data_IF_024137257091
#
_entry.id   IF_024137257091
#
_cell.length_a   1.000
_cell.length_b   1.000
_cell.length_c   1.000
_cell.angle_alpha   90.00
_cell.angle_beta   90.00
_cell.angle_gamma   90.00
#
_symmetry.space_group_name_H-M   'P 1'
#
loop_
_entity.id
_entity.type
_entity.pdbx_description
1 polymer ?
#
# COMPACT_ATOMS: atom_id res chain seq x y z
N UNK A 1 -8.50 -16.67 8.29
CA UNK A 1 -9.20 -16.51 10.16
C UNK A 1 -9.62 -14.80 9.94
N UNK A 2 -10.36 -14.56 10.86
CA UNK A 2 -10.65 -13.01 10.88
C UNK A 2 -9.71 -12.60 11.68
N UNK A 3 -9.27 -11.62 11.98
CA UNK A 3 -7.96 -10.76 12.76
C UNK A 3 -8.79 -9.63 13.05
N UNK A 4 -9.00 -9.53 14.70
CA UNK A 4 -9.45 -8.91 15.24
C UNK A 4 -9.03 -7.45 15.40
N UNK A 5 -8.53 -6.20 15.50
CA UNK A 5 -8.24 -4.97 15.24
C UNK A 5 -7.08 -5.69 16.35
N UNK A 6 -5.79 -5.15 16.07
CA UNK A 6 -4.87 -5.85 17.20
C UNK A 6 -3.97 -7.13 17.55
N UNK A 7 -4.96 -8.04 16.75
CA UNK A 7 -4.00 -9.45 16.54
C UNK A 7 -4.06 -10.80 15.62
N UNK A 8 -4.08 -9.61 14.52
CA UNK A 8 -3.98 -10.37 13.51
C UNK A 8 -2.41 -11.30 13.46
N UNK A 9 -1.37 -10.45 13.78
CA UNK A 9 -0.11 -11.42 13.74
C UNK A 9 0.43 -12.15 14.78
N UNK A 10 -0.62 -12.20 16.18
CA UNK A 10 -0.69 -13.02 17.05
C UNK A 10 -1.32 -14.24 16.30
N UNK A 11 -2.53 -14.46 15.79
CA UNK A 11 -3.29 -15.23 15.27
C UNK A 11 -2.74 -16.06 14.09
N UNK A 12 -1.39 -15.23 13.40
CA UNK A 12 -0.85 -15.99 12.50
C UNK A 12 0.51 -16.23 12.63
N UNK A 13 0.85 -16.27 14.22
CA UNK A 13 1.63 -16.91 14.98
C UNK A 13 1.26 -18.10 15.20
N UNK A 14 -0.11 -18.06 16.03
CA UNK A 14 -0.25 -19.59 16.52
C UNK A 14 -0.76 -20.41 15.26
N UNK A 15 -1.13 -20.07 14.20
CA UNK A 15 -1.29 -20.76 12.88
C UNK A 15 -0.26 -21.14 12.22
N UNK A 16 1.03 -20.46 12.18
CA UNK A 16 2.42 -20.80 11.93
C UNK A 16 2.92 -22.12 12.56
N UNK A 17 2.66 -21.91 14.18
CA UNK A 17 3.69 -22.69 15.18
C UNK A 17 2.43 -23.99 14.72
N UNK A 18 1.15 -24.14 14.65
CA UNK A 18 0.57 -25.77 14.53
C UNK A 18 1.41 -26.46 13.45
N UNK A 19 1.48 -25.29 11.87
CA UNK A 19 1.66 -26.03 11.03
C UNK A 19 2.89 -26.03 10.49
N UNK A 20 4.41 -25.69 11.28
CA UNK A 20 5.63 -26.37 11.31
C UNK A 20 5.79 -27.51 12.36
N UNK A 21 5.20 -27.67 13.32
CA UNK A 21 5.19 -29.00 13.92
C UNK A 21 5.63 -30.37 13.47
N UNK A 22 5.03 -30.78 12.51
CA UNK A 22 5.18 -31.53 11.59
C UNK A 22 6.40 -30.95 10.60
N UNK A 23 7.13 -30.66 10.85
CA UNK A 23 8.97 -30.44 10.15
C UNK A 23 8.41 -28.91 9.15
N UNK A 24 9.60 -28.71 8.90
CA UNK A 24 9.90 -27.14 7.87
C UNK A 24 9.95 -25.92 8.26
N UNK A 25 9.97 -25.10 7.88
CA UNK A 25 10.27 -23.09 8.65
C UNK A 25 8.84 -22.42 7.81
N UNK A 26 8.77 -21.56 8.47
CA UNK A 26 7.46 -20.95 8.39
C UNK A 26 7.88 -19.90 8.83
N UNK A 27 7.06 -18.90 7.64
CA UNK A 27 7.43 -17.33 7.64
C UNK A 27 6.07 -16.25 7.83
N UNK A 28 6.27 -16.03 9.35
CA UNK A 28 5.06 -14.75 9.88
C UNK A 28 5.37 -13.10 9.70
N UNK A 29 4.56 -12.63 8.77
CA UNK A 29 5.00 -10.88 8.05
C UNK A 29 3.37 -10.72 9.58
N UNK A 30 4.13 -9.48 10.03
CA UNK A 30 3.88 -8.48 10.59
C UNK A 30 3.70 -7.53 10.14
N UNK A 31 2.54 -6.48 9.66
CA UNK A 31 2.30 -4.83 9.18
C UNK A 31 1.38 -4.61 10.22
N UNK A 32 1.89 -2.83 10.29
CA UNK A 32 2.04 -2.02 11.33
C UNK A 32 1.73 -0.91 9.96
N UNK A 33 0.79 0.23 10.65
CA UNK A 33 0.60 1.27 10.13
C UNK A 33 0.33 1.60 8.50
N UNK A 34 -0.64 0.95 8.04
CA UNK A 34 -0.83 1.27 6.28
C UNK A 34 0.71 1.47 5.61
N UNK A 35 1.19 -0.40 5.74
CA UNK A 35 2.05 -1.11 5.30
C UNK A 35 3.75 0.03 5.72
N UNK A 36 3.39 0.76 6.54
CA UNK A 36 4.88 1.33 6.54
C UNK A 36 5.76 0.85 7.48
N UNK A 37 5.41 -0.24 8.36
CA UNK A 37 6.56 -0.71 9.51
C UNK A 37 6.07 -2.34 9.15
N UNK A 38 7.49 -2.81 9.19
CA UNK A 38 7.39 -4.34 8.55
C UNK A 38 7.99 -5.18 9.58
N UNK A 39 7.69 -6.12 9.98
CA UNK A 39 8.66 -6.98 10.87
C UNK A 39 8.22 -8.44 9.93
N UNK A 40 9.38 -9.58 9.99
CA UNK A 40 9.01 -10.72 9.83
C UNK A 40 9.89 -11.79 11.01
N UNK A 41 9.40 -13.00 10.75
CA UNK A 41 10.13 -13.23 12.05
C UNK A 41 9.87 -15.28 11.30
N UNK A 42 10.92 -16.02 11.96
CA UNK A 42 10.93 -17.36 11.26
C UNK A 42 10.77 -18.31 12.53
N UNK A 43 9.73 -19.03 11.71
CA UNK A 43 9.52 -20.40 12.74
C UNK A 43 9.58 -21.79 12.41
N UNK A 44 10.45 -22.86 13.17
CA UNK A 44 11.20 -23.87 12.76
C UNK A 44 10.96 -24.97 14.13
N UNK A 45 10.84 -26.08 13.66
CA UNK A 45 11.11 -26.97 14.80
C UNK A 45 12.28 -27.45 15.15
N UNK A 46 13.49 -27.10 14.48
CA UNK A 46 15.01 -27.10 14.57
C UNK A 46 15.32 -26.20 15.21
N UNK A 47 15.54 -25.66 16.49
CA UNK A 47 16.33 -24.40 16.60
C UNK A 47 17.21 -23.82 16.11
N UNK A 48 17.45 -22.48 15.87
CA UNK A 48 18.87 -22.09 14.95
C UNK A 48 20.15 -22.48 16.07
N UNK A 49 21.60 -22.28 15.79
CA UNK A 49 22.37 -22.00 15.84
C UNK A 49 22.60 -20.65 17.07
N UNK A 50 21.63 -20.36 16.81
CA UNK A 50 21.98 -18.53 17.71
C UNK A 50 20.59 -18.05 17.14
N UNK A 51 19.94 -17.40 18.18
CA UNK A 51 19.03 -16.56 18.04
C UNK A 51 19.39 -15.33 17.35
N UNK A 52 18.97 -14.91 16.24
CA UNK A 52 19.37 -13.60 15.80
C UNK A 52 18.21 -12.15 15.29
N UNK A 53 18.28 -11.28 15.88
CA UNK A 53 17.22 -10.02 15.25
C UNK A 53 18.39 -9.02 14.89
N UNK A 54 17.85 -9.27 13.68
CA UNK A 54 18.59 -7.97 12.46
C UNK A 54 17.29 -6.54 12.10
N UNK A 55 18.20 -5.58 12.40
CA UNK A 55 17.67 -4.26 12.19
C UNK A 55 17.91 -3.75 10.96
N UNK A 56 17.00 -4.13 9.85
CA UNK A 56 17.33 -3.59 8.46
C UNK A 56 17.11 -2.13 7.67
N UNK A 57 16.49 -1.12 8.69
CA UNK A 57 16.10 0.03 8.33
C UNK A 57 17.31 0.97 7.84
N UNK A 58 18.47 0.94 8.05
CA UNK A 58 19.46 1.64 7.39
C UNK A 58 19.71 0.92 6.34
N UNK A 59 19.51 -0.28 5.85
CA UNK A 59 19.64 -0.51 4.29
C UNK A 59 17.85 -0.07 3.47
N UNK A 60 17.21 0.11 4.45
CA UNK A 60 15.82 0.97 3.43
C UNK A 60 15.94 2.20 3.60
N UNK A 61 16.56 2.94 4.42
CA UNK A 61 16.81 4.13 4.46
C UNK A 61 17.45 4.80 3.30
N UNK A 62 18.71 3.87 2.81
CA UNK A 62 19.08 4.13 1.26
C UNK A 62 18.41 3.73 -0.22
N UNK A 63 17.44 3.19 0.36
CA UNK A 63 16.56 3.26 -1.16
C UNK A 63 15.87 4.10 -1.37
N UNK A 64 15.57 4.55 -2.73
CA UNK A 64 15.05 5.56 -3.83
C UNK A 64 13.70 6.01 -3.24
N UNK A 65 13.83 7.10 -2.68
CA UNK A 65 11.96 7.48 -2.36
C UNK A 65 11.85 8.17 -3.27
N UNK A 66 10.43 8.21 -3.56
CA UNK A 66 9.43 8.98 -4.47
C UNK A 66 9.30 10.36 -3.90
N UNK A 67 9.28 11.36 -4.40
CA UNK A 67 9.64 12.62 -3.85
C UNK A 67 7.66 13.07 -3.67
N UNK A 68 7.48 13.62 -2.64
CA UNK A 68 6.00 14.17 -2.61
C UNK A 68 5.51 15.77 -2.97
N UNK A 69 4.95 15.90 -3.78
CA UNK A 69 4.28 17.63 -4.38
C UNK A 69 2.92 17.59 -4.30
N UNK A 70 2.43 18.07 -2.87
CA UNK A 70 1.03 18.37 -3.11
C UNK A 70 0.49 19.24 -3.57
N UNK A 71 1.06 20.58 -3.98
CA UNK A 71 0.34 21.48 -4.52
C UNK A 71 1.21 21.53 -5.98
N UNK A 72 1.61 20.60 -6.81
CA UNK A 72 1.53 20.42 -7.73
C UNK A 72 0.64 21.00 -9.19
N UNK A 73 0.95 21.29 -9.86
CA UNK A 73 -0.19 21.99 -10.97
C UNK A 73 0.71 21.73 -12.01
N UNK A 74 -0.08 21.18 -12.93
CA UNK A 74 0.56 20.44 -14.63
C UNK A 74 0.12 19.16 -14.88
N UNK A 75 0.90 19.15 -15.91
CA UNK A 75 0.67 17.63 -16.56
C UNK A 75 0.82 16.70 -15.82
N UNK A 76 0.31 15.73 -15.32
CA UNK A 76 0.47 14.20 -14.64
C UNK A 76 -0.08 13.09 -15.11
N UNK A 77 0.49 12.09 -14.73
CA UNK A 77 0.43 10.53 -15.74
C UNK A 77 -0.32 9.79 -13.71
N UNK A 78 -1.21 9.32 -14.45
CA UNK A 78 -1.78 8.65 -13.55
C UNK A 78 -1.41 7.15 -12.87
N UNK A 79 -1.01 7.23 -11.31
CA UNK A 79 0.00 6.14 -10.88
C UNK A 79 -0.86 4.97 -10.15
N UNK A 80 -2.14 5.41 -9.47
CA UNK A 80 -2.90 4.44 -8.88
C UNK A 80 -3.93 5.39 -8.95
N UNK A 81 -5.33 4.61 -8.51
CA UNK A 81 -6.40 5.08 -8.79
C UNK A 81 -7.87 4.15 -7.47
N UNK A 82 -8.48 4.83 -6.76
CA UNK A 82 -9.33 3.79 -5.95
C UNK A 82 -11.11 4.60 -6.07
N UNK A 83 -11.38 3.82 -6.28
CA UNK A 83 -13.04 4.80 -5.99
C UNK A 83 -13.47 4.16 -4.68
N UNK A 84 -13.83 5.44 -3.36
CA UNK A 84 -14.63 5.33 -2.33
C UNK A 84 -16.00 5.32 -2.40
N UNK A 85 -16.48 4.61 -1.74
CA UNK A 85 -18.16 4.40 -1.98
C UNK A 85 -18.62 4.86 -0.18
N UNK A 86 -19.86 5.70 -0.25
CA UNK A 86 -20.53 5.56 0.80
C UNK A 86 -21.71 5.14 0.65
N UNK A 87 -22.21 5.43 1.97
CA UNK A 87 -23.62 4.28 1.86
C UNK A 87 -24.56 4.68 0.69
N UNK A 88 -24.49 5.61 0.02
CA UNK A 88 -25.34 6.01 -1.33
C UNK A 88 -24.79 5.91 -2.50
N UNK A 89 -23.43 5.32 -2.59
CA UNK A 89 -22.66 4.42 -3.66
C UNK A 89 -21.29 5.38 -3.81
N UNK A 90 -20.70 5.29 -5.16
CA UNK A 90 -19.67 5.97 -5.29
C UNK A 90 -20.05 7.33 -4.89
N UNK A 91 -18.50 7.95 -4.57
CA UNK A 91 -18.44 9.10 -3.50
C UNK A 91 -17.45 10.17 -4.59
N UNK A 92 -16.05 9.33 -4.53
CA UNK A 92 -15.32 10.04 -5.29
C UNK A 92 -14.10 8.85 -5.90
N UNK A 93 -13.06 9.22 -6.63
CA UNK A 93 -11.94 8.90 -6.66
C UNK A 93 -11.06 9.54 -6.10
N UNK A 94 -10.01 8.55 -5.50
CA UNK A 94 -8.54 9.19 -4.98
C UNK A 94 -7.72 8.53 -6.07
N UNK A 95 -7.03 9.42 -6.45
CA UNK A 95 -6.09 9.48 -7.53
C UNK A 95 -4.36 9.66 -7.25
N UNK A 96 -3.62 8.61 -7.46
CA UNK A 96 -2.26 9.20 -7.04
C UNK A 96 -1.35 9.56 -8.32
N UNK A 97 -0.76 10.56 -8.78
CA UNK A 97 -0.21 11.18 -9.90
C UNK A 97 1.09 11.23 -9.44
N UNK A 98 1.94 11.00 -10.68
CA UNK A 98 2.81 11.29 -11.12
C UNK A 98 3.45 12.87 -11.79
N UNK A 99 3.94 13.51 -11.26
CA UNK A 99 4.63 15.11 -12.10
C UNK A 99 5.55 14.24 -13.43
N UNK A 100 5.92 15.26 -13.97
CA UNK A 100 7.51 15.33 -15.41
C UNK A 100 8.16 14.49 -14.62
N UNK A 101 8.52 15.37 -13.06
CA UNK A 101 9.95 14.48 -12.70
C UNK A 101 9.85 13.60 -11.68
N UNK A 102 8.65 12.65 -12.18
CA UNK A 102 7.96 11.79 -10.71
C UNK A 102 8.23 11.96 -9.56
N UNK A 103 7.57 13.22 -9.60
CA UNK A 103 6.77 13.10 -7.80
C UNK A 103 5.92 12.98 -7.88
N UNK A 104 5.21 12.27 -6.55
CA UNK A 104 4.02 11.95 -6.58
C UNK A 104 3.30 12.86 -5.73
N UNK A 105 1.88 13.57 -6.59
CA UNK A 105 0.58 13.89 -5.47
C UNK A 105 -0.65 12.92 -5.22
N UNK A 106 -1.50 13.53 -4.57
CA UNK A 106 -2.71 13.13 -5.02
C UNK A 106 -3.84 14.18 -4.88
N UNK A 107 -4.88 13.69 -5.87
CA UNK A 107 -5.79 13.95 -6.13
C UNK A 107 -7.57 13.15 -6.12
N UNK A 108 -8.07 14.27 -5.91
CA UNK A 108 -9.76 13.96 -5.99
C UNK A 108 -10.24 13.79 -7.42
N UNK A 109 -11.45 12.88 -7.68
CA UNK A 109 -12.24 13.42 -9.17
C UNK A 109 -13.84 13.06 -8.35
N UNK A 110 -14.73 13.58 -8.69
CA UNK A 110 -15.88 13.06 -8.54
C UNK A 110 -16.44 13.71 -9.81
N UNK A 111 -16.42 13.33 -10.69
CA UNK A 111 -16.90 13.05 -12.22
C UNK A 111 -17.70 11.25 -12.50
N UNK A 112 -18.36 11.12 -12.13
CA UNK A 112 -19.20 9.76 -12.90
C UNK A 112 -18.28 9.08 -13.84
N UNK A 113 -17.97 9.87 -15.09
CA UNK A 113 -17.33 9.38 -16.61
C UNK A 113 -15.99 8.71 -15.64
N UNK A 114 -15.85 9.10 -15.05
CA UNK A 114 -14.10 9.27 -14.39
C UNK A 114 -14.17 7.69 -13.50
N UNK A 115 -15.43 7.59 -12.82
CA UNK A 115 -15.36 6.23 -11.78
C UNK A 115 -16.35 5.04 -12.70
N UNK A 116 -16.90 5.82 -14.18
CA UNK A 116 -17.09 4.31 -14.91
C UNK A 116 -15.56 3.82 -15.77
N UNK A 117 -15.04 4.59 -16.26
CA UNK A 117 -14.04 4.49 -16.65
C UNK A 117 -12.54 3.89 -15.70
N UNK A 118 -12.84 3.97 -14.49
CA UNK A 118 -12.01 3.18 -13.49
C UNK A 118 -12.44 1.59 -12.98
N UNK A 119 -13.80 1.59 -13.25
CA UNK A 119 -14.37 0.21 -12.96
C UNK A 119 -14.06 -0.61 -14.49
N UNK A 120 -14.05 -0.16 -15.53
CA UNK A 120 -14.40 -0.77 -16.90
C UNK A 120 -12.70 -1.17 -17.31
N UNK A 121 -12.03 0.20 -17.60
CA UNK A 121 -10.63 0.47 -18.09
C UNK A 121 -9.17 0.46 -17.14
N UNK A 122 -9.39 0.83 -16.52
CA UNK A 122 -8.53 1.32 -14.90
C UNK A 122 -8.26 2.90 -15.51
N UNK A 123 -7.94 3.30 -14.62
CA UNK A 123 -6.86 4.95 -15.40
C UNK A 123 -5.55 4.82 -15.12
N UNK A 124 -5.14 3.69 -14.55
CA UNK A 124 -3.17 3.95 -14.37
C UNK A 124 -2.59 3.87 -15.88
N UNK A 125 -1.41 5.31 -16.23
CA UNK A 125 -0.70 5.23 -16.82
C UNK A 125 -1.35 6.63 -18.19
N UNK A 126 -2.81 6.86 -17.72
CA UNK A 126 -3.82 8.07 -18.51
C UNK A 126 -2.94 8.84 -17.77
N UNK A 127 -2.79 10.17 -18.86
CA UNK A 127 -2.11 11.39 -18.95
C UNK A 127 -3.97 12.25 -18.15
N UNK A 128 -3.36 13.42 -17.54
CA UNK A 128 -4.52 13.93 -16.83
C UNK A 128 -3.59 15.64 -16.63
N UNK A 129 -4.48 16.60 -15.94
CA UNK A 129 -3.90 17.75 -15.57
C UNK A 129 -4.19 18.19 -13.85
N UNK A 130 -3.10 17.76 -13.18
CA UNK A 130 -3.57 18.15 -11.82
C UNK A 130 -3.69 20.08 -11.35
N UNK A 131 -5.16 20.27 -10.62
CA UNK A 131 -5.21 21.47 -10.62
C UNK A 131 -5.07 22.00 -9.19
N UNK A 132 -4.98 23.43 -8.80
CA UNK A 132 -5.21 23.57 -6.98
C UNK A 132 -5.42 23.33 -6.91
N UNK A 133 -5.82 22.62 -5.52
CA UNK A 133 -6.82 21.84 -4.44
C UNK A 133 -7.14 20.52 -4.66
N UNK A 134 -5.74 19.80 -5.08
CA UNK A 134 -5.44 18.58 -5.21
C UNK A 134 -7.13 17.62 -5.97
N UNK A 135 -7.24 18.44 -7.44
CA UNK A 135 -7.98 18.06 -8.34
C UNK A 135 -7.18 17.69 -9.46
N UNK A 136 -7.78 16.33 -10.03
CA UNK A 136 -7.33 15.78 -11.19
C UNK A 136 -8.26 15.86 -12.67
N UNK A 137 -8.22 16.32 -13.38
CA UNK A 137 -9.14 15.95 -14.59
C UNK A 137 -8.21 14.90 -15.59
N UNK A 138 -9.00 14.25 -16.12
CA UNK A 138 -8.31 12.74 -16.75
C UNK A 138 -8.88 12.97 -18.46
#
# INVERSE_FOLDING_TARGET
AAAPVGNAVGHSIAAMVERVRGGGVGLVHGNGGMATKHSFALYATTPPAQFARIDVQATVDLQPRIGFEPDYVGEVTVEAATLIHDREGPSHALVAVLDATGRRGFAKNTDPAVFDALLTDGLVGRSGQHVAGSTVTL
#
